data_IF_536192268171
#
_entry.id   IF_536192268171
#
_cell.length_a   1.000
_cell.length_b   1.000
_cell.length_c   1.000
_cell.angle_alpha   90.00
_cell.angle_beta   90.00
_cell.angle_gamma   90.00
#
_symmetry.space_group_name_H-M   'P 1'
#
loop_
_entity.id
_entity.type
_entity.pdbx_description
1 polymer ?
#
# COMPACT_ATOMS: atom_id res chain seq x y z
N UNK A 1 13.09 -11.40 0.44
CA UNK A 1 12.61 -9.32 0.79
C UNK A 1 14.04 -8.61 -0.32
N UNK A 2 15.13 -8.72 -0.20
CA UNK A 2 15.51 -8.02 -0.78
C UNK A 2 15.55 -7.76 -2.75
N UNK A 3 15.13 -9.18 -3.27
CA UNK A 3 14.79 -9.19 -4.72
C UNK A 3 13.61 -8.36 -5.10
N UNK A 4 12.41 -8.67 -3.68
CA UNK A 4 11.05 -7.82 -3.89
C UNK A 4 11.36 -6.76 -3.81
N UNK A 5 12.33 -5.84 -2.98
CA UNK A 5 12.39 -4.33 -2.84
C UNK A 5 12.50 -3.96 -3.86
N UNK A 6 13.88 -4.38 -4.51
CA UNK A 6 14.59 -4.14 -6.22
C UNK A 6 13.67 -3.95 -7.15
N UNK A 7 13.05 -5.09 -6.92
CA UNK A 7 11.74 -5.26 -7.95
C UNK A 7 11.06 -3.96 -7.84
N UNK A 8 10.31 -3.28 -6.84
CA UNK A 8 9.39 -2.31 -6.66
C UNK A 8 10.48 -1.14 -6.93
N UNK A 9 11.50 -1.52 -6.55
CA UNK A 9 12.02 0.64 -7.19
C UNK A 9 12.58 0.46 -8.59
N UNK A 10 11.91 -0.52 -9.31
CA UNK A 10 12.18 -0.77 -10.60
C UNK A 10 10.77 -0.07 -11.22
N UNK A 11 9.55 -0.62 -10.22
CA UNK A 11 8.92 -0.05 -10.41
C UNK A 11 8.01 -1.86 -11.04
N UNK A 12 8.20 -2.44 -10.55
CA UNK A 12 8.25 -4.12 -10.96
C UNK A 12 6.35 -4.18 -9.81
N UNK A 13 5.65 -4.94 -10.11
CA UNK A 13 4.54 -5.86 -9.18
C UNK A 13 5.05 -7.11 -8.51
N UNK A 14 4.44 -6.65 -7.52
CA UNK A 14 5.23 -8.43 -6.54
C UNK A 14 4.27 -8.86 -5.49
N UNK A 15 4.32 -10.02 -5.34
CA UNK A 15 3.02 -10.66 -5.41
C UNK A 15 3.84 -11.34 -3.62
N UNK A 16 2.85 -10.96 -2.54
CA UNK A 16 3.21 -11.32 -1.43
C UNK A 16 2.69 -11.80 -0.40
N UNK A 17 2.39 -12.74 0.82
CA UNK A 17 1.20 -13.61 1.17
C UNK A 17 1.22 -12.72 2.19
N UNK A 18 -0.51 -12.46 2.77
CA UNK A 18 -0.98 -12.03 3.89
C UNK A 18 -1.37 -13.19 4.69
N UNK A 19 -1.88 -12.96 5.83
CA UNK A 19 -2.88 -13.69 6.39
C UNK A 19 -4.18 -14.28 6.24
N UNK A 20 -4.72 -13.61 5.09
CA UNK A 20 -5.99 -13.85 4.62
C UNK A 20 -6.16 -14.39 3.28
N UNK A 21 -5.19 -13.52 2.83
CA UNK A 21 -5.03 -13.53 0.91
C UNK A 21 -3.67 -12.81 0.65
N UNK A 22 -3.66 -13.54 -0.70
CA UNK A 22 -2.20 -13.13 -1.00
C UNK A 22 -2.17 -10.88 -1.80
N UNK A 23 -1.43 -10.39 -1.40
CA UNK A 23 -1.17 -9.29 -1.89
C UNK A 23 -0.95 -9.01 -3.49
N UNK A 24 -1.37 -8.12 -4.24
CA UNK A 24 -0.16 -7.68 -4.91
C UNK A 24 -0.18 -6.07 -4.66
N UNK A 25 1.06 -6.13 -4.54
CA UNK A 25 1.83 -4.74 -4.05
C UNK A 25 2.81 -4.13 -5.56
N UNK A 26 3.26 -2.54 -5.25
CA UNK A 26 4.36 -2.14 -6.35
C UNK A 26 4.04 -0.51 -5.10
N UNK A 27 5.32 0.33 -5.98
CA UNK A 27 5.15 1.87 -5.16
C UNK A 27 3.66 2.19 -5.34
N UNK A 28 3.44 2.77 -4.19
CA UNK A 28 2.32 3.65 -3.89
C UNK A 28 2.41 4.95 -4.36
N UNK A 29 3.93 4.96 -4.76
CA UNK A 29 4.04 6.67 -4.73
C UNK A 29 4.54 6.77 -6.53
N UNK A 30 4.69 5.93 -7.21
CA UNK A 30 4.72 5.62 -8.65
C UNK A 30 3.19 5.67 -8.92
N UNK A 31 2.86 6.48 -10.03
CA UNK A 31 1.72 6.55 -10.88
C UNK A 31 1.62 5.73 -11.65
N UNK A 32 2.38 5.38 -12.31
CA UNK A 32 2.67 4.31 -13.58
C UNK A 32 2.68 2.52 -12.95
N UNK A 33 3.29 2.29 -11.81
CA UNK A 33 3.02 1.02 -11.28
C UNK A 33 1.42 1.15 -10.40
N UNK A 34 0.68 2.31 -10.26
CA UNK A 34 -0.37 1.99 -9.74
C UNK A 34 -1.49 1.76 -10.57
N UNK A 35 -1.41 2.34 -12.52
CA UNK A 35 -2.06 2.17 -12.98
C UNK A 35 -2.03 0.86 -13.24
N UNK A 36 -0.80 -0.18 -13.41
CA UNK A 36 -0.61 -1.54 -13.92
C UNK A 36 -1.15 -1.87 -12.65
N UNK A 37 -1.45 -1.83 -11.58
CA UNK A 37 -2.50 -2.34 -10.30
C UNK A 37 -3.79 -2.61 -11.14
N UNK A 38 -4.36 -1.27 -11.26
CA UNK A 38 -5.72 -1.18 -11.87
C UNK A 38 -6.14 -1.84 -13.20
N UNK A 39 -5.18 -1.86 -13.54
CA UNK A 39 -5.28 -2.59 -15.01
C UNK A 39 -5.55 -4.68 -14.91
N UNK A 40 -4.38 -4.58 -14.19
CA UNK A 40 -4.07 -6.24 -13.96
C UNK A 40 -5.27 -6.67 -13.04
N UNK A 41 -5.94 -5.97 -12.66
CA UNK A 41 -7.04 -6.50 -11.45
C UNK A 41 -8.38 -6.26 -12.14
N UNK A 42 -8.26 -5.81 -12.97
CA UNK A 42 -9.28 -5.14 -14.22
C UNK A 42 -10.29 -4.44 -13.05
N UNK A 43 -10.21 -3.36 -12.04
CA UNK A 43 -10.56 -2.74 -10.70
C UNK A 43 -11.05 -1.56 -11.26
N UNK A 44 -12.12 -1.18 -11.30
CA UNK A 44 -12.41 0.11 -11.36
C UNK A 44 -12.00 1.40 -10.33
N UNK A 45 -11.33 1.79 -11.65
CA UNK A 45 -10.67 3.52 -10.34
C UNK A 45 -11.24 3.94 -9.27
N UNK A 46 -12.33 4.34 -9.69
CA UNK A 46 -13.40 4.75 -8.16
C UNK A 46 -12.88 4.18 -6.89
N UNK A 47 -12.68 2.73 -7.26
CA UNK A 47 -12.70 1.86 -6.12
C UNK A 47 -11.14 1.95 -5.57
N UNK A 48 -10.73 2.92 -4.39
CA UNK A 48 -9.02 2.78 -4.30
C UNK A 48 -8.48 1.84 -3.92
N UNK A 49 -7.13 1.71 -3.94
CA UNK A 49 -6.29 0.53 -3.64
C UNK A 49 -6.06 0.89 -1.90
N UNK A 50 -5.58 0.22 -1.28
CA UNK A 50 -5.29 0.03 0.46
C UNK A 50 -3.11 0.55 -0.22
N UNK A 51 -3.02 1.40 0.77
CA UNK A 51 -1.96 2.12 0.97
C UNK A 51 -0.75 1.12 2.35
N UNK A 52 -0.04 0.26 2.03
CA UNK A 52 0.79 -0.35 3.27
C UNK A 52 1.91 0.42 3.35
N UNK A 53 1.99 0.86 4.94
CA UNK A 53 2.92 2.06 5.26
C UNK A 53 4.14 0.99 6.27
N UNK A 54 4.89 1.52 6.88
CA UNK A 54 5.60 0.77 7.72
C UNK A 54 5.27 1.18 9.54
N UNK A 55 4.93 2.69 9.24
CA UNK A 55 4.23 3.04 10.82
C UNK A 55 3.29 3.91 10.96
N UNK A 56 2.63 3.84 11.93
CA UNK A 56 1.51 5.37 11.96
C UNK A 56 2.09 6.92 11.25
N UNK A 57 3.37 6.88 11.99
CA UNK A 57 3.91 8.27 11.19
C UNK A 57 4.16 8.39 9.99
N UNK A 58 4.12 7.33 9.12
CA UNK A 58 4.63 7.09 7.57
C UNK A 58 3.06 7.44 7.49
N UNK A 59 2.05 7.02 8.02
CA UNK A 59 1.18 7.26 6.93
C UNK A 59 -0.02 8.76 7.09
N UNK A 60 0.71 9.40 8.46
CA UNK A 60 0.51 10.91 8.77
C UNK A 60 0.73 11.70 7.97
N UNK A 61 2.21 11.30 6.75
CA UNK A 61 2.61 11.61 5.57
C UNK A 61 1.24 11.97 4.87
N UNK A 62 0.68 10.76 4.22
CA UNK A 62 -0.11 10.75 3.27
C UNK A 62 -1.24 11.37 3.53
N UNK A 63 -1.87 11.32 4.87
CA UNK A 63 -3.69 11.28 5.23
C UNK A 63 -3.62 12.79 5.83
N UNK A 64 -5.01 12.60 6.15
CA UNK A 64 -5.50 13.79 7.22
C UNK A 64 -6.66 13.11 8.47
N UNK A 65 -5.95 12.37 9.13
CA UNK A 65 -7.16 11.82 9.98
C UNK A 65 -7.31 13.01 11.48
N UNK A 66 -8.50 12.27 12.08
CA UNK A 66 -8.86 12.89 13.67
C UNK A 66 -8.17 12.63 14.64
N UNK A 67 -8.13 13.47 15.20
CA UNK A 67 -7.56 13.22 16.55
C UNK A 67 -7.64 11.59 16.74
N UNK A 68 -9.17 11.21 17.15
CA UNK A 68 -9.47 9.81 17.35
C UNK A 68 -8.95 8.61 16.42
N UNK A 69 -8.63 9.47 15.39
CA UNK A 69 -7.83 7.97 14.46
C UNK A 69 -6.64 7.39 14.67
N UNK A 70 -5.74 8.94 15.05
CA UNK A 70 -4.53 9.18 15.44
C UNK A 70 -4.66 8.29 16.63
N UNK A 71 -5.20 8.26 17.72
CA UNK A 71 -5.30 7.51 19.23
C UNK A 71 -5.44 6.27 19.01
N UNK A 72 -6.42 6.00 18.13
CA UNK A 72 -6.62 4.25 17.78
C UNK A 72 -5.69 4.02 17.14
N UNK A 73 -4.82 4.48 16.13
CA UNK A 73 -3.92 3.99 15.38
C UNK A 73 -2.72 3.73 16.10
N UNK A 74 -2.33 4.19 16.86
CA UNK A 74 -1.08 3.98 17.87
C UNK A 74 -1.41 3.05 18.93
N UNK A 75 -2.94 2.53 19.20
CA UNK A 75 -3.25 2.21 20.26
C UNK A 75 -3.38 0.66 19.88
N UNK A 76 -3.58 0.44 18.34
CA UNK A 76 -4.03 -1.34 17.96
C UNK A 76 -3.24 -1.15 16.88
N UNK A 77 -2.69 -0.33 16.12
CA UNK A 77 -2.07 -0.95 14.54
C UNK A 77 -0.51 -1.12 15.40
N UNK A 78 0.52 -2.10 14.86
CA UNK A 78 2.16 -2.53 15.01
C UNK A 78 2.67 -0.67 14.86
#
# INVERSE_FOLDING_TARGET
>A
MRAAAAAVDRGDLVVYPTETVYGLGADALDPEAVERIFDLKGRDRSNPLSLGVASVDDALRYTRPTELAVAFARAFLP
#
